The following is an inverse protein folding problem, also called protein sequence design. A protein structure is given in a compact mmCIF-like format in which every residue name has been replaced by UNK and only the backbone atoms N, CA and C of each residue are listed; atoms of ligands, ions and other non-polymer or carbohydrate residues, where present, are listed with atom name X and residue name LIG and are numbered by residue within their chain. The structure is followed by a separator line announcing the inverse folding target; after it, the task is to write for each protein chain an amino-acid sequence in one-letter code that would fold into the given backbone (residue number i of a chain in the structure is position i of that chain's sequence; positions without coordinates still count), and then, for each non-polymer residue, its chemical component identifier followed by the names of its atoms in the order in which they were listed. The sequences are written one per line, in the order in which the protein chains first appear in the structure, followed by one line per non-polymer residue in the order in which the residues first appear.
data_IF_560963538113
#
_entry.id   IF_560963538113
#
_cell.length_a   1.000
_cell.length_b   1.000
_cell.length_c   1.000
_cell.angle_alpha   90.00
_cell.angle_beta   90.00
_cell.angle_gamma   90.00
#
_symmetry.space_group_name_H-M   'P 1'
#
loop_
_entity.id
_entity.type
_entity.pdbx_description
1 polymer ?
#
# COMPACT_ATOMS: atom_id res chain seq x y z
N UNK A 1 43.68 16.82 1.96
CA UNK A 1 44.01 17.92 1.11
C UNK A 1 43.38 19.80 0.99
N UNK A 2 42.38 19.00 0.85
CA UNK A 2 41.54 20.68 0.81
C UNK A 2 41.13 21.32 2.20
N UNK A 3 40.53 20.40 2.72
CA UNK A 3 40.47 20.61 4.14
C UNK A 3 41.38 21.57 4.95
N UNK A 4 42.42 21.00 4.98
CA UNK A 4 43.48 21.41 5.20
C UNK A 4 44.03 22.61 5.10
N UNK A 5 44.05 22.84 3.75
CA UNK A 5 44.09 24.54 3.26
C UNK A 5 43.12 25.37 3.74
N UNK A 6 41.59 24.79 3.56
CA UNK A 6 40.69 25.29 4.16
C UNK A 6 40.91 25.97 5.78
N UNK A 7 41.43 25.31 6.61
CA UNK A 7 41.38 26.06 7.64
C UNK A 7 42.48 27.10 7.64
N UNK A 8 43.95 26.47 7.09
CA UNK A 8 44.98 27.33 6.92
C UNK A 8 44.23 28.87 6.19
N UNK A 9 43.15 28.84 5.90
CA UNK A 9 43.12 30.10 5.00
C UNK A 9 41.99 30.70 5.92
N UNK A 10 41.66 30.15 6.72
CA UNK A 10 40.73 30.70 8.07
C UNK A 10 39.04 30.46 7.23
N UNK A 11 38.98 29.82 6.27
CA UNK A 11 37.67 29.02 5.56
C UNK A 11 36.44 28.20 6.57
N UNK A 12 37.20 27.67 7.16
CA UNK A 12 36.86 26.61 8.09
C UNK A 12 37.51 26.22 9.80
N UNK A 13 36.78 26.33 10.74
CA UNK A 13 37.99 26.00 11.91
C UNK A 13 38.17 24.88 11.82
N UNK A 14 38.80 24.41 12.76
CA UNK A 14 39.38 23.08 13.45
C UNK A 14 38.50 22.15 13.71
N UNK A 15 37.59 23.32 14.95
CA UNK A 15 36.82 22.57 15.70
C UNK A 15 35.42 21.79 14.87
N UNK A 16 35.00 22.68 13.59
CA UNK A 16 33.91 22.11 12.98
C UNK A 16 34.30 20.72 12.13
N UNK A 17 35.88 20.57 11.86
CA UNK A 17 36.13 19.54 11.47
C UNK A 17 36.08 18.06 12.27
N UNK A 18 36.64 19.11 13.38
CA UNK A 18 36.64 17.94 15.06
C UNK A 18 35.09 17.39 14.91
N UNK A 19 34.34 18.13 15.18
CA UNK A 19 33.02 17.74 15.41
C UNK A 19 32.21 17.09 14.55
N UNK A 20 32.49 17.19 13.33
CA UNK A 20 32.48 16.03 12.38
C UNK A 20 32.87 14.26 12.47
N UNK A 21 33.86 14.67 12.90
CA UNK A 21 34.94 13.26 12.71
C UNK A 21 33.92 12.64 13.93
N UNK A 22 34.34 13.44 15.01
CA UNK A 22 33.66 12.78 16.10
C UNK A 22 32.28 12.16 15.72
N UNK A 23 31.19 12.26 15.25
CA UNK A 23 30.12 12.08 14.79
C UNK A 23 30.28 10.88 13.79
N UNK A 24 31.18 10.96 12.81
CA UNK A 24 31.42 9.83 11.80
C UNK A 24 31.91 8.65 13.09
N UNK A 25 32.84 9.08 14.13
CA UNK A 25 34.06 7.95 14.58
C UNK A 25 32.70 7.33 15.69
N UNK A 26 31.77 7.96 16.31
CA UNK A 26 30.95 7.58 16.78
C UNK A 26 29.52 6.84 16.38
N UNK A 27 29.30 6.68 15.19
CA UNK A 27 28.89 6.05 14.15
C UNK A 27 30.23 4.32 14.16
N UNK A 28 30.97 4.42 13.70
CA UNK A 28 31.93 3.49 13.31
C UNK A 28 32.50 2.75 14.47
N UNK A 29 32.71 3.24 16.13
CA UNK A 29 32.26 2.70 17.42
C UNK A 29 31.20 1.57 17.56
N UNK A 30 30.03 2.65 17.15
CA UNK A 30 28.74 1.70 17.41
C UNK A 30 28.14 1.11 16.52
N UNK A 31 29.45 0.58 15.06
CA UNK A 31 28.96 -0.47 13.96
C UNK A 31 30.20 -1.91 14.43
N UNK A 32 30.84 -1.21 15.64
CA UNK A 32 31.78 -2.59 15.83
C UNK A 32 33.27 -2.14 14.72
N UNK A 33 33.29 -1.16 14.17
CA UNK A 33 34.45 -1.31 13.67
C UNK A 33 35.95 -0.64 13.94
N UNK A 34 35.65 -0.84 14.86
CA UNK A 34 36.95 -0.70 16.04
C UNK A 34 37.09 -1.99 17.04
N UNK A 35 38.64 -2.61 16.83
CA UNK A 35 38.72 -3.69 17.73
C UNK A 35 38.26 -3.92 18.94
N UNK A 36 38.36 -2.40 19.43
CA UNK A 36 38.19 -2.43 21.06
C UNK A 36 36.67 -2.29 21.92
N UNK A 37 35.59 -2.54 20.70
CA UNK A 37 34.21 -1.67 20.46
C UNK A 37 33.77 -3.00 19.89
N UNK A 38 33.57 -4.01 19.78
CA UNK A 38 32.76 -5.13 18.64
C UNK A 38 31.95 -4.49 18.92
N UNK A 39 30.72 -4.64 17.57
CA UNK A 39 29.56 -4.15 17.43
C UNK A 39 28.44 -5.30 18.81
N UNK A 40 27.37 -5.09 19.46
CA UNK A 40 26.48 -6.17 19.81
C UNK A 40 25.91 -7.16 18.83
N UNK A 41 25.77 -6.68 17.90
CA UNK A 41 25.44 -8.01 16.76
C UNK A 41 26.76 -8.41 16.17
N UNK A 42 27.68 -8.32 16.81
CA UNK A 42 28.57 -9.19 15.76
C UNK A 42 28.70 -11.36 16.41
N UNK A 43 27.78 -10.99 17.23
CA UNK A 43 27.67 -12.44 17.00
C UNK A 43 26.39 -13.50 16.70
N UNK A 44 25.84 -12.40 16.00
CA UNK A 44 24.91 -13.04 15.02
C UNK A 44 24.95 -13.97 14.24
N UNK A 45 24.88 -15.15 14.10
CA UNK A 45 25.08 -16.21 12.81
C UNK A 45 24.37 -15.86 11.68
N UNK A 46 25.33 -16.46 10.68
CA UNK A 46 24.53 -16.54 8.91
C UNK A 46 23.19 -17.30 9.36
N UNK A 47 23.04 -17.70 10.04
CA UNK A 47 21.36 -19.24 10.01
C UNK A 47 20.50 -18.34 10.19
N UNK A 48 20.66 -17.12 10.73
CA UNK A 48 19.80 -16.30 11.39
C UNK A 48 19.22 -15.82 9.91
N UNK A 49 19.75 -15.58 8.99
CA UNK A 49 19.45 -14.97 7.33
C UNK A 49 18.35 -16.44 6.89
N UNK A 50 17.54 -15.87 6.37
CA UNK A 50 16.44 -17.25 6.24
C UNK A 50 15.61 -18.04 6.92
N UNK A 51 16.07 -17.80 8.35
CA UNK A 51 15.74 -18.48 9.08
C UNK A 51 14.15 -19.45 9.13
N UNK A 52 13.45 -19.88 9.77
CA UNK A 52 11.93 -20.19 9.59
C UNK A 52 11.19 -19.32 10.07
N UNK A 53 11.70 -18.26 11.42
CA UNK A 53 10.90 -17.44 12.13
C UNK A 53 10.81 -16.03 11.20
N UNK A 54 12.03 -15.98 9.81
CA UNK A 54 11.99 -14.42 9.20
C UNK A 54 11.29 -14.76 7.67
N UNK A 55 11.41 -15.93 7.41
CA UNK A 55 10.54 -16.97 6.31
C UNK A 55 9.05 -16.81 6.54
N UNK A 56 8.66 -16.96 7.71
CA UNK A 56 7.32 -16.71 8.28
C UNK A 56 6.74 -15.16 8.60
N UNK A 57 7.99 -14.18 8.65
CA UNK A 57 7.16 -12.65 8.96
C UNK A 57 7.19 -12.61 7.55
N UNK A 58 8.15 -12.76 6.84
CA UNK A 58 7.80 -12.18 5.86
C UNK A 58 6.65 -12.79 4.98
N UNK A 59 5.89 -14.06 4.82
CA UNK A 59 4.64 -14.20 4.64
C UNK A 59 3.67 -13.13 5.29
N UNK A 60 4.35 -13.28 6.34
CA UNK A 60 2.99 -12.72 7.48
C UNK A 60 2.68 -11.01 6.75
N UNK A 61 4.14 -10.26 6.68
CA UNK A 61 4.18 -9.11 6.26
C UNK A 61 3.05 -8.70 4.36
N UNK A 62 3.32 -9.85 3.76
CA UNK A 62 3.21 -9.99 2.41
C UNK A 62 1.26 -9.85 2.50
N UNK A 63 0.83 -11.13 3.47
CA UNK A 63 -0.99 -10.86 4.05
C UNK A 63 -1.39 -9.60 4.39
N UNK A 64 0.05 -9.24 4.94
CA UNK A 64 -1.30 -8.29 6.08
C UNK A 64 -0.97 -6.64 5.01
N UNK A 65 -0.18 -6.48 3.91
CA UNK A 65 0.02 -5.80 3.15
C UNK A 65 -0.83 -5.51 1.70
N UNK A 66 -1.56 -6.66 1.68
CA UNK A 66 -2.45 -6.94 0.32
C UNK A 66 -3.89 -6.17 0.97
N UNK A 67 -4.20 -4.91 -0.52
CA UNK A 67 -5.23 -4.27 -0.25
C UNK A 67 -6.18 -5.10 -1.26
N UNK A 68 -7.43 -5.31 -0.74
CA UNK A 68 -9.16 -5.85 -1.63
C UNK A 68 -9.44 -4.43 -2.18
N UNK A 69 -8.96 -4.28 -3.42
CA UNK A 69 -10.00 -2.99 -4.13
C UNK A 69 -11.65 -2.94 -5.09
N UNK A 70 -12.18 -4.34 -5.08
CA UNK A 70 -13.19 -4.54 -5.71
C UNK A 70 -13.23 -6.31 -5.41
N UNK A 71 -14.56 -6.40 -5.33
CA UNK A 71 -15.14 -7.68 -4.34
C UNK A 71 -16.60 -7.60 -4.73
N UNK A 72 -16.89 -7.98 -5.63
CA UNK A 72 -18.51 -7.87 -6.30
C UNK A 72 -19.13 -8.88 -5.58
N UNK A 73 -20.35 -8.77 -5.09
CA UNK A 73 -21.08 -9.85 -4.81
C UNK A 73 -20.60 -11.06 -3.92
N UNK A 74 -19.28 -10.56 -3.14
CA UNK A 74 -18.49 -11.48 -2.34
C UNK A 74 -17.94 -12.77 -3.48
N UNK A 75 -17.46 -12.42 -4.29
CA UNK A 75 -16.63 -13.19 -5.24
C UNK A 75 -15.40 -14.20 -4.45
N UNK A 76 -14.75 -13.58 -4.15
CA UNK A 76 -13.77 -13.78 -2.71
C UNK A 76 -14.34 -13.92 -1.58
N UNK A 77 -13.75 -15.30 -0.93
CA UNK A 77 -12.59 -15.90 -1.63
C UNK A 77 -13.60 -17.12 -2.75
N UNK A 78 -12.64 -17.68 -3.20
CA UNK A 78 -12.78 -18.80 -4.28
C UNK A 78 -13.27 -20.16 -3.10
N UNK A 79 -14.16 -20.60 -4.05
CA UNK A 79 -14.37 -21.91 -3.54
C UNK A 79 -13.68 -23.02 -4.31
N UNK A 80 -12.95 -23.57 -3.94
CA UNK A 80 -11.93 -24.84 -4.60
C UNK A 80 -13.01 -25.88 -5.25
N UNK A 81 -14.01 -25.80 -4.01
CA UNK A 81 -15.02 -27.59 -4.59
C UNK A 81 -15.39 -26.93 -5.70
N UNK A 82 -15.77 -25.73 -6.04
CA UNK A 82 -17.01 -25.81 -7.09
C UNK A 82 -15.43 -25.36 -8.51
N UNK A 83 -14.48 -24.94 -8.40
CA UNK A 83 -13.78 -24.63 -9.50
C UNK A 83 -12.91 -26.27 -10.13
N UNK A 84 -12.77 -26.49 -11.25
CA UNK A 84 -12.32 -27.13 -12.26
C UNK A 84 -11.17 -26.91 -12.58
N UNK A 85 -11.50 -25.75 -13.53
CA UNK A 85 -9.91 -25.33 -14.09
C UNK A 85 -9.86 -23.81 -13.86
N UNK A 86 -8.49 -23.29 -13.81
CA UNK A 86 -7.72 -21.48 -13.47
C UNK A 86 -7.55 -21.52 -14.32
N UNK A 87 -7.78 -20.13 -15.16
CA UNK A 87 -6.50 -19.94 -16.08
C UNK A 87 -5.63 -19.00 -15.34
N UNK A 88 -4.51 -19.14 -14.84
CA UNK A 88 -3.42 -18.10 -14.63
C UNK A 88 -2.84 -17.32 -15.65
N UNK A 89 -2.66 -15.50 -15.89
CA UNK A 89 -2.42 -15.13 -17.23
C UNK A 89 -2.00 -13.47 -17.19
N UNK A 90 -1.04 -13.22 -17.91
CA UNK A 90 -0.41 -12.26 -17.41
C UNK A 90 1.07 -12.40 -17.61
N UNK A 91 1.81 -11.60 -17.57
CA UNK A 91 3.46 -11.25 -17.21
C UNK A 91 4.09 -11.21 -16.20
N UNK A 92 3.19 -10.94 -15.03
CA UNK A 92 3.75 -11.04 -13.81
C UNK A 92 3.02 -12.34 -13.09
N UNK A 93 2.38 -13.10 -13.31
CA UNK A 93 2.32 -14.65 -13.03
C UNK A 93 3.16 -15.66 -12.86
N UNK A 94 4.11 -15.62 -13.86
CA UNK A 94 5.53 -16.40 -13.24
C UNK A 94 6.75 -15.67 -13.19
N UNK A 95 6.21 -14.31 -12.89
CA UNK A 95 7.48 -13.56 -12.78
C UNK A 95 8.34 -13.29 -11.44
N UNK A 96 9.94 -13.78 -11.30
CA UNK A 96 10.16 -13.47 -9.65
C UNK A 96 10.46 -12.21 -9.50
N UNK A 97 10.67 -11.27 -10.58
CA UNK A 97 11.07 -9.93 -10.72
C UNK A 97 9.83 -8.98 -9.98
N UNK A 98 8.86 -9.76 -10.65
CA UNK A 98 7.56 -8.95 -9.46
C UNK A 98 7.15 -9.20 -8.36
N UNK A 99 8.08 -10.15 -7.48
CA UNK A 99 7.92 -10.59 -5.95
C UNK A 99 8.25 -9.50 -5.29
N UNK A 100 9.64 -8.79 -5.74
CA UNK A 100 10.33 -7.83 -5.07
C UNK A 100 10.65 -6.73 -5.96
N UNK A 101 11.33 -5.42 -4.86
CA UNK A 101 11.09 -3.85 -5.12
C UNK A 101 12.61 -4.01 -5.50
N UNK A 102 13.07 -2.33 -5.82
CA UNK A 102 14.32 -2.32 -6.02
C UNK A 102 15.66 -2.74 -4.71
N UNK A 103 16.45 -2.81 -4.31
CA UNK A 103 17.52 -3.09 -3.20
C UNK A 103 17.11 -4.46 -1.99
N UNK A 104 16.50 -5.25 -3.30
CA UNK A 104 15.93 -6.37 -2.46
C UNK A 104 17.28 -7.52 -2.74
N UNK A 105 17.53 -8.72 -0.92
CA UNK A 105 18.26 -9.34 -0.94
C UNK A 105 18.00 -10.39 -2.11
N UNK A 106 18.46 -11.59 -2.14
CA UNK A 106 18.79 -12.94 -2.93
C UNK A 106 18.28 -13.83 -1.80
N UNK A 107 16.76 -14.20 -2.17
CA UNK A 107 16.27 -15.08 -1.81
C UNK A 107 16.90 -16.53 -1.93
N UNK A 108 16.66 -18.02 -1.57
CA UNK A 108 16.57 -19.04 -1.31
C UNK A 108 15.50 -20.05 -2.43
N UNK A 109 14.23 -19.55 -2.10
CA UNK A 109 13.33 -19.45 -3.11
C UNK A 109 12.19 -18.65 -3.22
N UNK A 110 11.76 -18.40 -4.37
CA UNK A 110 10.60 -17.73 -4.65
C UNK A 110 9.06 -18.34 -5.47
N UNK A 111 8.30 -18.28 -4.90
CA UNK A 111 7.15 -18.69 -5.21
C UNK A 111 5.88 -17.40 -5.85
N UNK A 112 5.99 -17.92 -7.44
CA UNK A 112 5.08 -16.97 -7.96
C UNK A 112 4.02 -17.13 -7.97
N UNK A 113 3.14 -16.06 -8.38
CA UNK A 113 1.28 -16.53 -8.40
C UNK A 113 0.94 -17.52 -8.75
N UNK A 114 1.50 -17.91 -9.95
CA UNK A 114 0.95 -19.41 -10.42
C UNK A 114 1.29 -20.43 -9.62
N UNK A 115 3.18 -20.28 -9.61
CA UNK A 115 3.39 -21.66 -8.31
C UNK A 115 2.93 -22.00 -6.92
N UNK A 116 2.28 -20.44 -6.39
CA UNK A 116 1.71 -20.61 -5.28
C UNK A 116 0.06 -20.66 -5.16
N UNK A 117 -0.56 -20.47 -6.76
CA UNK A 117 -1.57 -21.25 -7.19
C UNK A 117 -1.68 -22.99 -7.37
N UNK A 118 -0.57 -23.15 -7.92
CA UNK A 118 -0.61 -24.29 -7.97
C UNK A 118 -0.71 -25.97 -6.92
N UNK A 119 0.34 -25.03 -6.23
CA UNK A 119 0.45 -25.51 -4.50
C UNK A 119 -0.66 -25.90 -4.00
N UNK A 120 -1.47 -24.80 -3.72
CA UNK A 120 -2.63 -24.38 -3.14
C UNK A 120 -3.49 -25.50 -3.74
N UNK A 121 -3.83 -25.40 -4.82
CA UNK A 121 -4.78 -26.64 -5.50
C UNK A 121 -4.44 -27.90 -5.63
N UNK A 122 -3.56 -28.00 -5.66
CA UNK A 122 -2.91 -29.42 -5.96
C UNK A 122 -3.35 -30.05 -7.04
N UNK A 123 -3.91 -31.51 -7.25
CA UNK A 123 -4.44 -32.42 -7.99
C UNK A 123 -6.19 -31.66 -8.11
N UNK A 124 -6.77 -31.21 -7.37
CA UNK A 124 -7.85 -31.04 -7.04
C UNK A 124 -8.49 -30.29 -8.51
N UNK A 125 -7.57 -28.96 -8.93
CA UNK A 125 -8.01 -28.10 -9.98
C UNK A 125 -7.39 -27.96 -11.27
N UNK A 126 -7.32 -28.53 -11.88
CA UNK A 126 -6.33 -27.80 -13.35
C UNK A 126 -6.02 -26.38 -13.92
N UNK A 127 -4.63 -26.18 -13.52
CA UNK A 127 -4.04 -24.88 -13.58
C UNK A 127 -3.94 -24.52 -14.75
N UNK A 128 -4.17 -23.88 -15.83
CA UNK A 128 -3.84 -23.48 -16.73
C UNK A 128 -2.64 -22.21 -17.07
N UNK A 129 -2.05 -22.03 -18.07
CA UNK A 129 -1.17 -20.61 -17.78
C UNK A 129 -0.87 -20.30 -19.26
N UNK A 130 -0.72 -19.02 -19.43
CA UNK A 130 -0.13 -17.92 -20.53
C UNK A 130 -0.01 -16.39 -20.18
N UNK A 131 1.32 -16.53 -20.18
CA UNK A 131 2.06 -15.28 -20.29
C UNK A 131 0.89 -14.12 -20.42
N UNK A 132 0.77 -14.60 -22.09
CA UNK A 132 0.19 -13.24 -22.43
C UNK A 132 0.72 -12.14 -23.41
N UNK A 133 1.26 -11.33 -22.87
CA UNK A 133 2.11 -10.41 -23.28
C UNK A 133 3.45 -10.00 -22.55
N UNK A 134 4.43 -9.46 -23.16
CA UNK A 134 5.57 -9.12 -22.35
C UNK A 134 5.53 -7.74 -21.24
N UNK A 135 6.07 -7.48 -20.31
CA UNK A 135 5.95 -6.36 -18.86
C UNK A 135 5.22 -5.28 -19.99
N UNK A 136 6.38 -4.46 -20.60
CA UNK A 136 5.95 -3.38 -21.27
C UNK A 136 6.29 -3.31 -22.71
N UNK A 137 7.03 -4.12 -23.52
CA UNK A 137 7.02 -4.17 -24.80
C UNK A 137 6.16 -4.63 -25.67
N UNK A 138 6.03 -4.71 -26.93
CA UNK A 138 5.00 -4.92 -27.50
C UNK A 138 5.01 -6.31 -28.24
N UNK A 139 5.82 -6.83 -28.38
CA UNK A 139 6.67 -8.69 -28.35
C UNK A 139 7.22 -8.87 -27.11
N UNK A 140 6.99 -10.17 -26.93
CA UNK A 140 7.62 -11.30 -25.95
C UNK A 140 8.34 -11.85 -26.75
N UNK A 141 8.89 -12.18 -27.83
CA UNK A 141 10.44 -12.47 -28.16
C UNK A 141 11.02 -11.39 -29.60
N UNK A 142 12.16 -11.79 -29.54
CA UNK A 142 12.53 -10.65 -30.35
C UNK A 142 11.97 -10.67 -31.78
N UNK A 143 11.52 -11.80 -32.31
CA UNK A 143 11.08 -12.36 -33.68
C UNK A 143 9.51 -12.77 -33.57
N UNK A 144 9.17 -12.44 -31.97
CA UNK A 144 7.73 -12.27 -32.65
C UNK A 144 6.62 -11.08 -33.06
N UNK A 145 5.01 -11.15 -33.30
CA UNK A 145 4.82 -10.06 -33.68
C UNK A 145 3.47 -9.31 -32.44
N UNK A 146 3.66 -8.32 -32.18
CA UNK A 146 2.68 -7.61 -31.20
C UNK A 146 1.57 -8.36 -31.48
N UNK A 147 0.79 -9.16 -30.25
CA UNK A 147 -0.03 -10.02 -29.89
C UNK A 147 -0.39 -11.48 -29.96
N UNK A 148 0.97 -11.48 -30.28
CA UNK A 148 1.41 -13.34 -31.05
C UNK A 148 0.78 -14.08 -29.56
N UNK A 149 1.09 -14.33 -28.53
CA UNK A 149 0.53 -15.14 -27.37
C UNK A 149 -0.66 -14.30 -26.91
N UNK A 150 -1.35 -13.36 -27.16
CA UNK A 150 -2.92 -13.33 -26.44
C UNK A 150 -3.67 -14.37 -27.33
N UNK A 151 -3.64 -15.59 -28.38
CA UNK A 151 -4.09 -16.75 -28.61
C UNK A 151 -3.96 -17.93 -27.51
N UNK A 152 -3.31 -17.79 -27.21
CA UNK A 152 -2.93 -18.95 -25.57
C UNK A 152 -3.33 -18.52 -24.64
N UNK A 153 -3.91 -17.06 -24.33
CA UNK A 153 -4.24 -16.29 -22.90
C UNK A 153 -5.24 -16.83 -23.55
N UNK A 154 -6.55 -16.13 -24.51
CA UNK A 154 -7.61 -16.53 -24.80
C UNK A 154 -7.90 -18.27 -24.71
N UNK A 155 -7.63 -19.15 -25.09
CA UNK A 155 -7.68 -20.20 -24.98
C UNK A 155 -7.48 -20.96 -23.49
N UNK A 156 -6.86 -20.47 -22.71
CA UNK A 156 -6.79 -20.43 -21.18
C UNK A 156 -7.78 -19.91 -20.55
N UNK A 157 -8.44 -18.90 -21.13
CA UNK A 157 -9.58 -18.21 -20.73
C UNK A 157 -10.90 -18.72 -21.25
N UNK A 158 -10.78 -19.30 -22.11
CA UNK A 158 -12.42 -20.09 -22.44
C UNK A 158 -12.59 -21.26 -21.73
N UNK A 159 -11.42 -21.82 -21.43
CA UNK A 159 -11.43 -23.29 -20.63
C UNK A 159 -11.19 -23.16 -19.68
N UNK A 160 -11.68 -22.13 -18.90
CA UNK A 160 -11.31 -21.78 -17.33
C UNK A 160 -12.93 -21.63 -16.40
N UNK A 161 -12.66 -21.94 -15.65
CA UNK A 161 -14.27 -21.69 -15.02
C UNK A 161 -13.74 -19.99 -13.76
N UNK A 162 -12.34 -19.37 -13.45
CA UNK A 162 -12.70 -18.44 -12.90
C UNK A 162 -10.70 -18.25 -14.13
N UNK A 163 -10.32 -16.87 -13.98
CA UNK A 163 -9.36 -16.13 -14.20
C UNK A 163 -8.59 -15.37 -13.23
N UNK A 164 -7.47 -15.48 -12.95
CA UNK A 164 -6.63 -15.02 -11.82
C UNK A 164 -5.67 -14.03 -13.31
N UNK A 165 -5.72 -12.64 -13.46
CA UNK A 165 -5.20 -12.48 -14.11
C UNK A 165 -3.86 -11.52 -13.11
N UNK A 166 -2.56 -11.40 -13.81
CA UNK A 166 -1.00 -11.26 -12.70
C UNK A 166 -0.60 -10.48 -13.54
N UNK A 167 -0.91 -8.77 -13.50
CA UNK A 167 -0.86 -7.14 -14.07
C UNK A 167 0.24 -6.79 -13.15
N UNK A 168 0.79 -5.58 -13.61
CA UNK A 168 1.20 -4.97 -13.10
C UNK A 168 2.78 -4.70 -13.67
N UNK A 169 4.03 -4.15 -12.51
CA UNK A 169 5.05 -3.79 -12.36
C UNK A 169 5.90 -4.60 -12.52
N UNK A 170 7.24 -4.48 -12.32
CA UNK A 170 8.46 -4.64 -11.69
C UNK A 170 9.37 -3.57 -11.23
N UNK A 171 10.49 -3.84 -10.29
CA UNK A 171 11.24 -3.14 -9.99
C UNK A 171 12.50 -2.78 -11.44
N UNK A 172 12.54 -3.33 -12.25
CA UNK A 172 12.78 -3.07 -13.19
C UNK A 172 12.57 -2.20 -14.53
N UNK A 173 10.82 -1.83 -14.29
CA UNK A 173 10.85 -0.63 -14.72
C UNK A 173 9.87 0.51 -13.95
N UNK A 174 9.83 0.30 -12.30
CA UNK A 174 9.88 1.09 -11.23
C UNK A 174 11.25 1.41 -10.58
N UNK A 175 12.29 1.30 -11.34
CA UNK A 175 13.55 1.66 -10.41
C UNK A 175 14.00 3.17 -10.38
N UNK A 176 15.24 3.07 -9.73
CA UNK A 176 15.71 4.59 -10.19
C UNK A 176 16.13 5.17 -11.06
N UNK A 177 16.59 6.44 -11.32
CA UNK A 177 16.75 6.95 -12.82
C UNK A 177 18.21 6.26 -12.93
N UNK A 178 18.27 5.76 -14.23
CA UNK A 178 19.78 5.03 -15.05
C UNK A 178 19.46 3.77 -14.97
N UNK A 179 19.08 3.36 -13.92
CA UNK A 179 18.64 1.77 -13.46
C UNK A 179 17.70 0.60 -14.32
N UNK A 180 16.97 1.17 -15.26
CA UNK A 180 15.81 1.15 -15.86
C UNK A 180 16.02 0.42 -17.18
N UNK A 181 15.70 -0.32 -17.36
CA UNK A 181 15.39 -0.87 -19.14
C UNK A 181 14.04 -0.93 -19.71
N UNK A 182 13.62 1.04 -19.04
CA UNK A 182 12.01 0.49 -19.31
C UNK A 182 12.16 1.40 -21.04
N UNK A 183 10.63 1.33 -21.28
CA UNK A 183 10.57 2.03 -22.41
C UNK A 183 10.61 3.55 -22.45
N UNK A 184 10.95 4.21 -21.00
CA UNK A 184 11.18 5.57 -21.03
C UNK A 184 12.53 6.25 -20.80
N UNK A 185 13.39 4.88 -20.89
CA UNK A 185 14.84 5.19 -20.80
C UNK A 185 15.26 5.69 -19.46
N UNK A 186 14.74 6.08 -18.48
CA UNK A 186 14.89 6.63 -17.71
C UNK A 186 13.99 5.16 -15.98
N UNK A 187 14.36 5.61 -14.67
CA UNK A 187 13.60 5.04 -13.81
C UNK A 187 12.06 5.35 -13.35
N UNK A 188 11.83 5.89 -13.58
CA UNK A 188 10.25 6.61 -13.19
C UNK A 188 9.55 6.59 -14.38
N UNK A 189 8.34 5.80 -14.08
CA UNK A 189 7.33 5.51 -15.33
C UNK A 189 6.46 7.40 -15.30
N UNK A 190 6.22 7.63 -16.42
CA UNK A 190 5.65 8.72 -17.66
C UNK A 190 4.22 8.89 -16.94
N UNK A 191 3.71 7.98 -16.52
CA UNK A 191 2.04 7.55 -16.17
C UNK A 191 1.39 6.91 -15.68
N UNK A 192 0.23 6.37 -15.21
CA UNK A 192 -0.10 5.71 -14.52
C UNK A 192 -1.06 4.40 -14.70
N UNK A 193 -1.21 4.19 -16.12
CA UNK A 193 -1.70 3.70 -16.86
C UNK A 193 -0.75 1.98 -16.62
N UNK A 194 -0.98 0.71 -16.91
CA UNK A 194 -0.58 -0.40 -17.07
C UNK A 194 0.32 -0.37 -18.73
N UNK A 195 1.60 -1.18 -18.20
CA UNK A 195 2.52 -0.48 -19.71
C UNK A 195 2.42 -1.70 -20.84
N UNK A 196 3.19 -1.18 -21.66
CA UNK A 196 2.89 -2.01 -23.04
C UNK A 196 1.54 -2.62 -23.14
N UNK A 197 1.25 -3.85 -23.42
CA UNK A 197 0.19 -4.21 -24.39
C UNK A 197 -1.01 -4.84 -23.02
N UNK A 198 -0.40 -4.89 -21.64
CA UNK A 198 -0.83 -5.40 -20.49
C UNK A 198 -3.05 -5.10 -20.59
N UNK A 199 -3.11 -3.90 -20.83
CA UNK A 199 -4.19 -3.30 -20.93
C UNK A 199 -5.33 -4.01 -21.87
N UNK A 200 -4.95 -4.34 -23.23
CA UNK A 200 -5.18 -4.66 -24.48
C UNK A 200 -5.47 -6.35 -23.92
N UNK A 201 -4.74 -6.81 -23.37
CA UNK A 201 -4.60 -8.16 -22.87
C UNK A 201 -5.66 -8.46 -21.97
N UNK A 202 -6.15 -7.24 -20.96
CA UNK A 202 -6.84 -7.62 -19.83
C UNK A 202 -8.48 -7.83 -20.49
N UNK A 203 -8.14 -6.70 -21.90
CA UNK A 203 -9.85 -6.49 -22.62
C UNK A 203 -10.01 -7.77 -23.51
N UNK A 204 -9.09 -7.83 -23.97
CA UNK A 204 -9.22 -9.27 -24.53
C UNK A 204 -9.88 -10.40 -24.06
N UNK A 205 -9.40 -10.58 -22.82
CA UNK A 205 -9.60 -11.88 -21.83
C UNK A 205 -10.95 -11.63 -21.31
N UNK A 206 -11.25 -10.29 -20.75
CA UNK A 206 -12.64 -9.88 -20.67
C UNK A 206 -14.06 -10.39 -21.59
N UNK A 207 -13.40 -9.86 -22.72
CA UNK A 207 -13.88 -9.91 -24.03
C UNK A 207 -14.68 -11.63 -23.85
N UNK A 208 -13.59 -12.90 -23.28
CA UNK A 208 -14.03 -14.18 -23.06
C UNK A 208 -15.14 -14.61 -22.50
N UNK A 209 -16.09 -13.20 -21.45
CA UNK A 209 -17.15 -13.59 -20.81
C UNK A 209 -17.31 -14.16 -19.34
N UNK A 210 -15.58 -14.55 -19.10
CA UNK A 210 -15.53 -15.49 -18.03
C UNK A 210 -15.25 -14.67 -16.12
N UNK A 211 -15.60 -15.06 -15.44
CA UNK A 211 -15.32 -13.93 -13.90
C UNK A 211 -13.82 -13.90 -14.22
N UNK A 212 -13.08 -13.01 -13.56
CA UNK A 212 -11.58 -12.40 -13.45
C UNK A 212 -11.69 -11.93 -12.29
N UNK A 213 -10.67 -12.37 -11.44
CA UNK A 213 -9.53 -11.91 -10.46
C UNK A 213 -8.29 -11.07 -11.17
N UNK A 214 -8.40 -9.92 -10.62
CA UNK A 214 -7.39 -8.96 -11.04
C UNK A 214 -6.31 -8.80 -10.09
N UNK A 215 -5.09 -9.49 -10.09
CA UNK A 215 -4.21 -9.18 -9.17
C UNK A 215 -3.00 -7.97 -9.56
N UNK A 216 -3.01 -7.18 -8.75
CA UNK A 216 -2.06 -6.38 -9.34
C UNK A 216 -0.65 -5.88 -8.74
N UNK A 217 0.68 -6.47 -9.18
CA UNK A 217 1.73 -6.60 -8.64
C UNK A 217 2.60 -5.54 -9.50
N UNK A 218 2.59 -3.97 -8.16
CA UNK A 218 3.36 -2.38 -8.44
C UNK A 218 3.54 -1.92 -7.06
N UNK A 219 4.89 -1.40 -7.44
CA UNK A 219 5.13 -0.62 -6.22
C UNK A 219 4.50 0.82 -6.01
N UNK A 220 3.72 1.23 -6.95
CA UNK A 220 3.23 2.63 -7.14
C UNK A 220 1.89 2.39 -7.19
N UNK A 221 0.98 3.32 -7.24
CA UNK A 221 -0.45 3.42 -8.27
C UNK A 221 -0.24 3.53 -9.29
N UNK A 222 -1.45 2.58 -9.84
CA UNK A 222 -1.84 2.60 -11.64
C UNK A 222 -3.49 2.75 -11.58
N UNK A 223 -3.74 3.77 -12.77
CA UNK A 223 -5.01 3.51 -13.10
C UNK A 223 -5.59 2.20 -13.68
N UNK A 224 -6.67 2.12 -12.91
CA UNK A 224 -7.40 0.69 -12.71
C UNK A 224 -9.00 1.03 -13.03
N UNK A 225 -9.11 2.39 -13.20
CA UNK A 225 -10.88 2.58 -14.14
C UNK A 225 -11.31 1.73 -14.55
N UNK A 226 -10.90 1.21 -15.69
CA UNK A 226 -11.23 0.31 -16.59
C UNK A 226 -11.86 -0.91 -15.73
N UNK A 227 -11.11 -1.65 -14.79
CA UNK A 227 -11.09 -2.59 -14.57
C UNK A 227 -12.12 -2.15 -13.26
N UNK A 228 -12.22 -1.34 -12.58
CA UNK A 228 -12.66 -0.95 -11.67
C UNK A 228 -14.38 -1.03 -12.09
N UNK A 229 -15.22 -0.61 -13.23
CA UNK A 229 -16.06 -0.49 -14.10
C UNK A 229 -16.77 -1.44 -14.45
N UNK A 230 -15.92 -2.40 -15.20
CA UNK A 230 -15.97 -3.81 -15.83
C UNK A 230 -16.66 -4.96 -15.37
N UNK A 231 -17.64 -5.47 -15.78
CA UNK A 231 -18.25 -6.24 -14.89
C UNK A 231 -17.94 -7.88 -15.25
N UNK A 232 -17.04 -8.23 -15.43
CA UNK A 232 -16.42 -9.21 -15.80
C UNK A 232 -14.88 -9.44 -14.56
N UNK A 233 -14.36 -8.24 -14.27
CA UNK A 233 -13.91 -8.11 -13.24
C UNK A 233 -14.07 -8.06 -12.10
N UNK A 234 -14.22 -9.11 -11.40
CA UNK A 234 -14.97 -9.27 -10.11
C UNK A 234 -14.73 -9.05 -9.18
N UNK A 235 -13.11 -8.91 -8.85
CA UNK A 235 -11.84 -8.85 -7.87
C UNK A 235 -11.04 -7.99 -8.08
N UNK A 236 -10.71 -7.15 -7.67
CA UNK A 236 -9.44 -6.32 -7.72
C UNK A 236 -8.21 -6.27 -6.91
N UNK A 237 -7.45 -7.01 -6.58
CA UNK A 237 -6.52 -7.17 -5.23
C UNK A 237 -5.00 -6.64 -5.82
N UNK A 238 -4.43 -5.64 -5.13
CA UNK A 238 -3.65 -5.10 -5.00
C UNK A 238 -2.29 -5.74 -4.10
N UNK A 239 -1.71 -6.48 -4.67
CA UNK A 239 -0.29 -7.30 -3.88
C UNK A 239 0.88 -6.53 -4.07
N UNK A 240 1.28 -5.19 -4.17
CA UNK A 240 2.48 -4.34 -4.04
C UNK A 240 3.20 -5.86 -4.65
N UNK A 241 4.50 -5.39 -3.97
CA UNK A 241 6.03 -6.34 -4.63
C UNK A 241 5.78 -7.54 -2.94
N UNK A 242 5.43 -8.53 -3.13
CA UNK A 242 5.02 -9.31 -1.87
C UNK A 242 6.21 -9.85 -1.26
N UNK A 243 7.10 -9.85 -1.42
CA UNK A 243 7.99 -10.43 -1.45
C UNK A 243 8.29 -12.14 -2.03
N UNK A 244 9.38 -12.20 -1.53
CA UNK A 244 9.75 -13.97 -2.51
C UNK A 244 8.72 -15.53 -1.96
N UNK A 245 7.95 -14.70 -1.04
CA UNK A 245 7.03 -15.77 -1.13
C UNK A 245 5.92 -15.29 -1.41
N UNK A 246 5.04 -13.87 -1.90
CA UNK A 246 4.19 -13.51 -2.14
C UNK A 246 3.33 -14.26 -2.94
N UNK A 247 3.35 -15.44 -3.96
CA UNK A 247 2.46 -16.22 -4.74
C UNK A 247 1.86 -17.14 -3.07
N UNK A 248 2.56 -17.26 -2.01
CA UNK A 248 1.89 -18.05 -1.72
C UNK A 248 0.61 -17.27 -0.67
N UNK A 249 1.36 -16.03 -0.68
CA UNK A 249 0.06 -15.59 -0.06
C UNK A 249 -0.77 -14.85 -0.54
N UNK A 250 -0.77 -14.38 -2.05
CA UNK A 250 -2.05 -14.39 -2.93
C UNK A 250 -2.48 -15.55 -3.15
N UNK A 251 -2.06 -16.96 -2.95
CA UNK A 251 -3.22 -17.91 -3.00
C UNK A 251 -4.08 -17.96 -1.95
N UNK A 252 -3.39 -18.30 -1.20
CA UNK A 252 -3.77 -18.11 0.40
C UNK A 252 -4.88 -17.19 0.62
N UNK A 253 -4.81 -15.49 0.20
CA UNK A 253 -5.97 -14.54 0.11
C UNK A 253 -7.15 -15.45 -1.18
N UNK A 254 -6.84 -15.65 -2.34
CA UNK A 254 -7.39 -16.18 -3.39
C UNK A 254 -8.57 -16.31 -2.67
N UNK A 255 -8.34 -18.07 -1.79
CA UNK A 255 -8.91 -19.13 -1.03
C UNK A 255 -9.66 -18.84 0.01
N UNK A 256 -9.28 -17.86 0.66
CA UNK A 256 -10.03 -17.29 1.81
C UNK A 256 -9.45 -17.61 3.00
N UNK A 257 -7.32 -18.28 3.21
CA UNK A 257 -6.92 -19.07 4.11
C UNK A 257 -6.77 -17.45 5.20
N UNK A 258 -6.98 -16.41 4.80
CA UNK A 258 -7.24 -15.22 5.55
C UNK A 258 -8.02 -14.10 4.75
N UNK A 259 -8.29 -13.16 5.50
CA UNK A 259 -9.67 -11.97 4.88
C UNK A 259 -8.04 -10.91 4.78
N UNK A 260 -7.75 -10.42 3.01
CA UNK A 260 -7.04 -9.22 3.71
C UNK A 260 -7.88 -8.23 4.06
N UNK A 261 -6.49 -7.31 4.51
CA UNK A 261 -6.90 -6.25 5.58
C UNK A 261 -5.59 -5.05 5.35
N UNK A 262 -5.00 -4.99 4.24
CA UNK A 262 -4.50 -3.88 3.96
C UNK A 262 -4.98 -2.43 3.54
N UNK A 263 -4.43 -1.11 3.99
CA UNK A 263 -5.25 0.24 3.19
C UNK A 263 -4.14 0.59 2.47
N UNK A 264 -4.98 1.28 2.26
CA UNK A 264 -3.69 2.43 0.82
C UNK A 264 -3.35 3.24 1.62
N UNK A 265 -1.90 3.34 1.20
CA UNK A 265 -1.42 4.10 1.85
C UNK A 265 -0.73 5.01 1.11
N UNK A 266 -1.11 5.61 -0.50
CA UNK A 266 -1.86 6.72 -1.32
C UNK A 266 -2.86 6.42 -2.02
N UNK A 267 -3.11 7.67 -2.04
CA UNK A 267 -4.55 7.96 -2.98
C UNK A 267 -4.07 7.90 -4.78
N UNK A 268 -5.08 6.87 -5.05
CA UNK A 268 -5.28 6.11 -6.46
C UNK A 268 -5.73 7.35 -7.68
N UNK A 269 -5.14 7.82 -8.37
CA UNK A 269 -5.97 8.61 -9.41
C UNK A 269 -6.49 7.79 -10.70
N UNK A 270 -7.01 8.46 -11.29
CA UNK A 270 -7.77 8.10 -12.74
C UNK A 270 -6.89 8.48 -13.59
N UNK A 271 -5.79 8.83 -13.68
CA UNK A 271 -4.86 9.74 -14.61
C UNK A 271 -3.81 11.10 -14.33
N UNK A 272 -3.38 10.90 -14.82
CA UNK A 272 -2.09 12.14 -14.65
C UNK A 272 -2.18 13.69 -14.66
N UNK A 273 -3.62 13.61 -16.21
CA UNK A 273 -3.80 14.72 -16.09
C UNK A 273 -4.80 15.57 -15.38
N UNK A 274 -5.13 14.95 -14.10
CA UNK A 274 -5.86 15.19 -13.02
C UNK A 274 -4.78 16.21 -11.66
N UNK A 275 -3.33 15.64 -12.08
CA UNK A 275 -2.32 16.26 -11.06
C UNK A 275 -2.06 17.84 -11.54
N UNK A 276 -1.66 18.69 -10.50
CA UNK A 276 -1.24 19.78 -10.89
C UNK A 276 0.55 19.61 -11.32
N UNK A 277 0.81 20.66 -12.16
CA UNK A 277 2.11 20.83 -12.65
C UNK A 277 3.36 19.90 -11.42
N UNK A 278 4.10 19.45 -11.58
CA UNK A 278 4.94 18.72 -11.63
C UNK A 278 6.40 19.52 -10.40
N UNK A 279 6.16 21.00 -11.05
CA UNK A 279 7.07 22.11 -9.91
C UNK A 279 6.28 22.91 -9.72
N UNK A 280 4.79 22.82 -9.55
CA UNK A 280 4.43 23.32 -8.69
C UNK A 280 4.39 22.44 -7.42
N UNK A 281 5.48 23.36 -6.25
CA UNK A 281 5.28 22.49 -5.02
C UNK A 281 4.27 23.46 -3.49
N UNK A 282 3.32 23.91 -4.13
CA UNK A 282 2.26 24.39 -3.17
C UNK A 282 1.42 23.52 -2.85
N UNK A 283 1.40 22.21 -2.52
CA UNK A 283 0.46 20.98 -2.47
C UNK A 283 -0.72 21.38 -2.89
N UNK A 284 -1.34 22.37 -3.56
CA UNK A 284 -2.70 22.28 -3.55
C UNK A 284 -3.13 20.91 -4.56
N UNK A 285 -4.42 20.44 -4.02
CA UNK A 285 -4.84 19.18 -5.13
C UNK A 285 -4.04 18.23 -4.91
N UNK A 286 -3.21 18.15 -4.21
CA UNK A 286 -1.85 17.08 -4.13
C UNK A 286 -2.61 16.17 -3.09
N UNK A 287 -2.33 14.63 -2.81
CA UNK A 287 -2.56 13.74 -1.76
C UNK A 287 -4.27 13.96 -1.13
N UNK A 288 -4.27 13.03 -0.16
CA UNK A 288 -5.61 12.88 0.29
C UNK A 288 -5.62 14.73 1.01
N UNK A 289 -4.75 15.04 1.79
CA UNK A 289 -4.93 15.77 2.55
C UNK A 289 -5.53 17.01 1.86
N UNK A 290 -5.22 17.37 0.82
CA UNK A 290 -5.18 18.34 0.26
C UNK A 290 -6.84 18.96 -1.70
N UNK A 291 -6.41 17.66 -1.45
CA UNK A 291 -7.36 17.14 -2.88
C UNK A 291 -9.04 17.05 -2.84
N UNK A 292 -9.84 17.52 -3.25
CA UNK A 292 -11.32 17.86 -3.13
C UNK A 292 -11.67 16.73 -4.44
N UNK A 293 -10.69 16.63 -5.14
CA UNK A 293 -11.10 15.98 -6.56
C UNK A 293 -11.69 14.70 -6.25
N UNK A 294 -12.19 13.94 -7.42
CA UNK A 294 -12.67 12.49 -7.70
C UNK A 294 -11.25 11.80 -8.06
N UNK A 295 -11.19 10.84 -7.24
CA UNK A 295 -9.96 9.66 -7.20
C UNK A 295 -10.41 8.21 -7.17
N UNK A 296 -9.84 7.59 -8.07
CA UNK A 296 -10.45 6.06 -8.22
C UNK A 296 -10.55 5.46 -6.69
N UNK A 297 -9.31 5.45 -6.17
CA UNK A 297 -8.93 4.59 -4.47
C UNK A 297 -8.19 5.60 -3.79
N UNK A 298 -9.22 5.89 -2.61
CA UNK A 298 -8.79 6.77 -2.02
C UNK A 298 -7.80 6.17 -0.85
N UNK A 299 -7.00 7.56 -0.16
CA UNK A 299 -6.06 7.09 1.11
C UNK A 299 -6.60 6.20 1.75
N UNK A 300 -6.29 5.70 2.57
CA UNK A 300 -7.19 4.67 3.64
C UNK A 300 -7.70 3.41 3.49
N UNK A 301 -8.22 3.46 2.06
CA UNK A 301 -9.20 2.59 1.44
C UNK A 301 -9.13 0.93 1.25
N UNK A 302 -9.38 -0.21 1.47
CA UNK A 302 -9.20 -1.35 1.32
C UNK A 302 -10.37 -2.34 2.26
N UNK A 303 -11.20 -3.40 1.31
CA UNK A 303 -12.16 -3.79 1.72
C UNK A 303 -11.36 -5.30 2.11
N UNK A 304 -12.08 -6.08 3.21
CA UNK A 304 -12.06 -7.36 3.73
C UNK A 304 -12.95 -8.50 3.11
N UNK A 305 -13.38 -9.68 3.67
CA UNK A 305 -14.29 -10.94 3.53
C UNK A 305 -15.00 -10.45 3.96
N UNK A 306 -15.26 -9.83 4.95
CA UNK A 306 -16.63 -9.54 6.02
C UNK A 306 -16.65 -8.37 6.10
N UNK A 307 -17.40 -8.09 7.39
CA UNK A 307 -18.30 -6.84 7.14
C UNK A 307 -18.29 -5.75 8.64
N UNK A 308 -17.65 -4.74 8.54
CA UNK A 308 -17.60 -4.55 10.09
C UNK A 308 -18.13 -3.24 9.92
N UNK A 309 -18.57 -2.90 11.34
CA UNK A 309 -19.94 -2.13 11.92
C UNK A 309 -19.33 -1.08 12.77
N UNK A 310 -18.80 -0.16 12.97
CA UNK A 310 -18.87 1.06 13.86
C UNK A 310 -20.05 1.38 14.23
N UNK A 311 -19.29 1.88 15.95
CA UNK A 311 -20.71 2.68 16.97
C UNK A 311 -20.72 3.19 18.18
N UNK A 312 -20.76 3.67 18.82
CA UNK A 312 -20.73 4.59 19.98
C UNK A 312 -19.22 4.69 20.11
N UNK A 313 -19.12 6.24 18.78
CA UNK A 313 -17.97 6.67 18.98
C UNK A 313 -17.75 7.91 19.62
N UNK A 314 -17.05 8.36 20.34
CA UNK A 314 -17.22 9.55 21.68
C UNK A 314 -15.85 9.94 22.03
N UNK A 315 -15.50 11.17 22.79
CA UNK A 315 -14.31 11.18 23.25
C UNK A 315 -15.21 11.49 24.71
N UNK A 316 -14.05 11.20 25.43
CA UNK A 316 -14.06 11.27 26.98
C UNK A 316 -14.84 12.33 27.30
N UNK A 317 -14.64 13.90 27.09
CA UNK A 317 -15.37 15.01 27.01
C UNK A 317 -15.28 16.19 25.84
N UNK A 318 -15.84 16.61 26.19
CA UNK A 318 -16.01 18.08 24.51
C UNK A 318 -14.79 19.32 24.39
N UNK A 319 -14.85 19.45 25.58
CA UNK A 319 -13.93 20.79 25.83
C UNK A 319 -11.99 20.03 26.39
N UNK A 320 -11.44 20.70 25.73
CA UNK A 320 -10.04 20.21 26.39
C UNK A 320 -9.27 21.12 26.28
N UNK A 321 -8.33 21.47 27.32
CA UNK A 321 -7.12 22.40 27.14
C UNK A 321 -6.43 21.87 25.87
N UNK A 322 -5.58 23.26 25.62
CA UNK A 322 -4.93 23.14 24.34
C UNK A 322 -3.32 22.17 23.89
N UNK A 323 -3.24 21.90 25.43
CA UNK A 323 -2.20 20.80 25.39
C UNK A 323 -2.57 19.23 26.23
N UNK A 324 -3.68 19.60 26.21
CA UNK A 324 -4.82 18.18 27.11
C UNK A 324 -4.66 17.25 25.65
N UNK A 325 -4.22 15.45 25.72
CA UNK A 325 -4.44 14.83 24.93
C UNK A 325 -5.92 14.69 24.81
N UNK A 326 -6.22 13.98 23.88
CA UNK A 326 -8.03 13.52 23.51
C UNK A 326 -7.88 11.94 23.01
N UNK A 327 -8.76 11.11 24.00
CA UNK A 327 -9.37 10.07 23.87
C UNK A 327 -10.59 9.56 23.30
N UNK A 328 -10.33 9.01 21.98
CA UNK A 328 -11.31 8.81 21.45
C UNK A 328 -11.48 7.29 21.58
N UNK A 329 -12.77 7.00 21.99
CA UNK A 329 -13.39 5.74 21.70
C UNK A 329 -14.24 5.45 20.54
N UNK A 330 -14.32 3.75 20.31
CA UNK A 330 -15.51 3.79 19.30
C UNK A 330 -15.32 1.96 19.41
N UNK A 331 -16.41 1.55 19.06
CA UNK A 331 -16.45 -0.09 19.08
C UNK A 331 -16.92 -0.42 17.77
N UNK A 332 -15.79 -1.89 17.28
CA UNK A 332 -15.78 -2.17 16.12
C UNK A 332 -16.31 -3.75 16.47
N UNK A 333 -17.03 -4.03 15.51
CA UNK A 333 -17.97 -5.61 15.06
C UNK A 333 -17.86 -6.07 14.03
N UNK A 334 -17.71 -7.52 13.91
CA UNK A 334 -17.64 -8.31 12.79
C UNK A 334 -18.68 -8.68 12.67
N UNK A 335 -19.55 -8.51 11.84
CA UNK A 335 -20.96 -8.48 11.59
C UNK A 335 -20.77 -9.79 10.61
N UNK A 336 -20.12 -9.83 9.86
CA UNK A 336 -19.61 -11.41 8.68
C UNK A 336 -19.19 -12.48 9.23
N UNK A 337 -18.52 -13.57 8.36
CA UNK A 337 -18.55 -14.96 8.18
C UNK A 337 -17.52 -15.04 8.23
N UNK A 338 -16.27 -14.02 8.11
CA UNK A 338 -14.60 -14.17 8.10
C UNK A 338 -13.90 -13.65 9.38
N UNK A 339 -12.97 -14.22 10.27
CA UNK A 339 -12.00 -13.82 11.14
C UNK A 339 -11.18 -12.35 10.32
N UNK A 340 -11.12 -11.56 10.56
CA UNK A 340 -10.47 -10.28 10.17
C UNK A 340 -9.61 -9.28 11.28
N UNK A 341 -8.73 -8.57 10.50
CA UNK A 341 -7.62 -8.12 11.54
C UNK A 341 -8.46 -6.52 10.46
N UNK A 342 -8.70 -5.49 11.39
CA UNK A 342 -9.47 -4.40 11.06
C UNK A 342 -8.23 -3.43 10.96
N UNK A 343 -8.15 -2.25 10.30
CA UNK A 343 -7.40 -1.03 11.09
C UNK A 343 -7.87 -0.25 11.34
N UNK A 344 -8.09 0.44 12.44
CA UNK A 344 -9.44 1.56 13.09
C UNK A 344 -8.26 2.46 12.72
N UNK A 345 -8.81 3.82 12.12
CA UNK A 345 -8.43 5.26 11.45
C UNK A 345 -9.16 5.72 12.12
N UNK A 346 -8.34 7.04 12.88
CA UNK A 346 -8.68 8.40 13.42
C UNK A 346 -7.82 9.66 12.52
N UNK A 347 -9.42 10.38 11.97
CA UNK A 347 -8.90 11.53 10.45
C UNK A 347 -8.76 12.58 11.94
N UNK A 348 -7.94 13.89 12.19
CA UNK A 348 -8.45 15.21 12.25
C UNK A 348 -8.61 16.36 11.13
N UNK A 349 -9.38 16.78 11.73
CA UNK A 349 -9.16 18.72 10.84
C UNK A 349 -9.70 19.82 11.61
N UNK A 350 -8.89 20.53 11.46
CA UNK A 350 -9.19 21.74 12.46
C UNK A 350 -10.51 22.85 11.56
N UNK A 351 -11.73 23.12 11.83
CA UNK A 351 -12.96 23.17 11.34
C UNK A 351 -12.63 24.74 10.85
N UNK A 352 -12.03 25.62 11.43
CA UNK A 352 -11.93 27.26 11.37
C UNK A 352 -10.76 27.27 10.46
N UNK A 353 -9.94 26.22 9.29
CA UNK A 353 -8.75 25.96 8.89
C UNK A 353 -9.26 27.30 7.89
N UNK A 354 -7.77 27.82 7.37
CA UNK A 354 -7.69 28.54 5.67
C UNK A 354 -7.62 27.55 4.61
N UNK A 355 -7.61 28.21 3.49
CA UNK A 355 -7.80 27.26 2.20
C UNK A 355 -6.83 26.57 2.18
N UNK A 356 -5.21 26.84 2.56
CA UNK A 356 -4.28 26.26 2.23
C UNK A 356 -3.83 25.44 3.53
N UNK A 357 -4.94 25.14 4.65
CA UNK A 357 -4.96 24.04 5.44
C UNK A 357 -5.17 23.07 5.09
N UNK A 358 -4.16 21.74 5.38
CA UNK A 358 -4.75 20.49 5.01
C UNK A 358 -6.45 20.29 5.47
N UNK A 359 -7.21 19.36 4.99
CA UNK A 359 -8.47 18.87 5.37
C UNK A 359 -7.81 17.92 6.40
N UNK A 360 -8.87 16.62 6.40
CA UNK A 360 -8.60 15.75 7.35
C UNK A 360 -6.93 14.99 7.26
N UNK A 361 -7.10 14.55 8.19
CA UNK A 361 -5.52 14.01 7.99
C UNK A 361 -5.20 12.85 9.21
N UNK A 362 -4.97 11.90 8.80
CA UNK A 362 -4.69 10.65 9.70
C UNK A 362 -3.94 10.80 11.03
N UNK A 363 -4.27 10.92 11.99
CA UNK A 363 -3.71 11.20 13.49
C UNK A 363 -3.71 9.86 14.31
N UNK A 364 -3.96 9.25 14.23
CA UNK A 364 -4.41 7.78 14.65
C UNK A 364 -4.40 6.32 14.01
N UNK A 365 -4.15 5.23 14.48
CA UNK A 365 -4.10 4.20 13.44
C UNK A 365 -4.12 2.88 14.45
N UNK A 366 -4.93 2.06 14.90
CA UNK A 366 -5.22 0.74 15.39
C UNK A 366 -5.20 -0.57 14.43
N UNK A 367 -4.68 -1.34 14.37
CA UNK A 367 -5.18 -2.64 14.34
C UNK A 367 -5.78 -3.62 15.23
N UNK A 368 -7.09 -4.46 15.06
CA UNK A 368 -8.06 -4.74 15.66
C UNK A 368 -7.99 -6.63 15.14
N UNK A 369 -8.17 -7.13 16.02
CA UNK A 369 -8.20 -8.78 15.39
C UNK A 369 -9.93 -9.25 15.69
N UNK A 370 -10.55 -9.31 14.62
CA UNK A 370 -12.18 -9.76 14.95
C UNK A 370 -12.62 -10.89 15.06
N UNK A 371 -13.02 -11.84 15.53
CA UNK A 371 -13.67 -12.88 15.20
C UNK A 371 -14.72 -13.09 14.79
N UNK A 372 -15.50 -13.56 13.72
CA UNK A 372 -17.08 -13.68 13.81
C UNK A 372 -17.72 -13.47 14.77
N UNK A 373 -18.63 -12.50 14.85
CA UNK A 373 -19.72 -11.52 15.59
C UNK A 373 -18.82 -11.17 17.20
N UNK A 374 -17.71 -11.03 16.46
CA UNK A 374 -16.52 -10.33 17.92
C UNK A 374 -17.10 -8.61 17.75
N UNK A 375 -17.29 -8.49 19.14
CA UNK A 375 -17.00 -6.73 19.52
C UNK A 375 -16.30 -6.32 20.49
N UNK A 376 -15.43 -5.59 19.87
CA UNK A 376 -14.20 -4.76 20.51
C UNK A 376 -14.25 -3.39 20.75
N UNK A 377 -14.48 -2.67 22.09
CA UNK A 377 -13.84 -1.09 22.21
C UNK A 377 -12.04 -0.72 21.77
N UNK A 378 -12.19 0.19 21.07
CA UNK A 378 -11.16 0.63 20.55
C UNK A 378 -10.41 1.96 21.24
N UNK A 379 -9.79 2.27 21.74
CA UNK A 379 -9.40 3.49 22.03
C UNK A 379 -8.13 4.04 21.37
N UNK A 380 -8.14 5.35 21.00
CA UNK A 380 -7.37 5.57 20.24
C UNK A 380 -6.63 7.44 20.86
N UNK A 381 -5.82 7.68 21.91
CA UNK A 381 -5.25 8.86 21.94
C UNK A 381 -4.28 9.67 21.23
N UNK A 382 -5.09 10.75 21.08
CA UNK A 382 -4.04 11.75 20.39
C UNK A 382 -3.69 12.86 21.06
N UNK A 383 -2.50 13.27 20.91
CA UNK A 383 -1.56 13.90 21.43
C UNK A 383 -1.98 15.14 21.59
N UNK A 384 -1.22 16.39 21.69
CA UNK A 384 -1.10 17.96 21.22
C UNK A 384 -0.88 18.23 19.85
N UNK A 385 0.12 17.37 19.69
CA UNK A 385 0.92 17.73 18.27
C UNK A 385 -0.05 17.03 16.81
N UNK A 386 -0.95 16.08 17.37
CA UNK A 386 -1.97 15.93 16.82
C UNK A 386 -2.83 16.60 15.95
N UNK A 387 -2.81 17.65 16.47
CA UNK A 387 -4.38 18.51 16.67
C UNK A 387 -3.64 20.10 15.47
N UNK A 388 -2.06 20.16 15.79
CA UNK A 388 -1.19 20.85 15.31
C UNK A 388 -1.34 21.31 13.50
N UNK A 389 -0.95 22.63 12.95
CA UNK A 389 -1.11 22.90 11.70
C UNK A 389 0.17 23.58 11.69
N UNK A 390 1.47 23.52 10.47
CA UNK A 390 2.21 24.59 10.46
C UNK A 390 2.14 25.38 9.62
N UNK A 391 2.65 26.45 10.49
CA UNK A 391 2.43 27.98 9.81
C UNK A 391 3.55 28.54 8.93
N UNK A 392 3.47 29.41 8.53
CA UNK A 392 4.26 29.54 6.95
C UNK A 392 5.75 29.92 7.44
N UNK A 393 6.47 30.12 8.89
CA UNK A 393 7.32 30.55 9.60
C UNK A 393 7.69 28.51 9.79
N UNK A 394 7.13 27.69 9.54
CA UNK A 394 7.48 26.22 9.44
C UNK A 394 7.38 26.16 11.13
N UNK A 395 6.72 26.82 12.02
CA UNK A 395 6.02 26.04 13.36
C UNK A 395 4.66 25.74 13.45
N UNK A 396 4.95 24.75 14.55
CA UNK A 396 3.96 23.51 14.68
C UNK A 396 3.06 24.04 15.84
N UNK A 397 2.09 24.66 15.44
CA UNK A 397 1.08 25.14 15.71
C UNK A 397 -0.19 24.37 16.81
N UNK A 398 -0.94 24.56 17.47
CA UNK A 398 -2.21 23.87 18.16
C UNK A 398 -2.74 25.27 18.64
N UNK A 399 -4.13 25.46 17.47
CA UNK A 399 -4.97 26.71 17.44
C UNK A 399 -6.21 26.61 18.92
N UNK A 400 -6.71 27.50 19.37
CA UNK A 400 -7.88 27.18 19.91
C UNK A 400 -9.05 27.14 18.89
N UNK A 401 -10.02 26.28 19.72
CA UNK A 401 -11.50 26.32 18.50
C UNK A 401 -11.77 24.90 18.04
N UNK A 402 -12.89 24.72 17.50
CA UNK A 402 -13.31 23.22 17.08
C UNK A 402 -12.19 22.62 16.56
N UNK A 403 -12.90 21.32 16.19
CA UNK A 403 -11.95 20.30 15.66
C UNK A 403 -12.96 19.26 15.34
N UNK A 404 -12.79 18.80 14.01
CA UNK A 404 -14.07 17.55 13.86
C UNK A 404 -12.58 15.94 13.96
N UNK A 405 -13.44 15.25 14.45
CA UNK A 405 -12.34 13.62 14.49
C UNK A 405 -13.39 13.03 13.92
N UNK A 406 -12.49 12.33 12.95
CA UNK A 406 -13.59 11.27 11.96
C UNK A 406 -12.97 10.20 12.25
N UNK A 407 -13.88 9.01 12.73
CA UNK A 407 -13.15 7.74 13.29
C UNK A 407 -13.75 6.62 12.26
N UNK A 408 -13.26 5.77 11.93
CA UNK A 408 -13.60 4.35 10.63
C UNK A 408 -12.69 3.96 10.45
N UNK A 409 -13.34 2.95 9.67
CA UNK A 409 -12.17 1.94 8.46
C UNK A 409 -11.37 2.42 7.34
N UNK A 410 -11.72 3.92 7.28
CA UNK A 410 -11.51 4.59 6.00
C UNK A 410 -11.24 5.62 6.01
N UNK A 411 -11.02 6.88 4.92
CA UNK A 411 -11.61 8.57 5.11
C UNK A 411 -12.67 8.87 4.93
N UNK A 412 -12.62 9.73 5.46
CA UNK A 412 -13.82 10.64 5.70
C UNK A 412 -14.27 11.30 4.54
N UNK A 413 -14.33 10.68 3.49
CA UNK A 413 -14.83 11.05 2.20
C UNK A 413 -16.13 10.32 1.52
N UNK A 414 -16.44 11.31 0.61
CA UNK A 414 -17.84 10.28 -0.53
C UNK A 414 -17.61 9.66 -1.17
N UNK A 415 -16.16 9.12 -1.75
CA UNK A 415 -15.51 8.41 -2.38
C UNK A 415 -15.51 6.77 -1.57
N UNK A 416 -15.15 7.16 -0.59
CA UNK A 416 -14.81 5.97 0.31
C UNK A 416 -15.90 5.40 0.52
N UNK A 417 -17.16 6.12 0.95
CA UNK A 417 -18.17 5.52 1.31
C UNK A 417 -19.17 5.14 0.22
N UNK A 418 -18.98 5.44 -0.79
CA UNK A 418 -19.28 4.58 -2.22
C UNK A 418 -18.93 3.39 -2.44
N UNK A 419 -17.67 3.44 -2.43
CA UNK A 419 -16.74 1.78 -2.44
C UNK A 419 -17.10 0.93 -1.36
N UNK A 420 -16.94 1.40 0.13
CA UNK A 420 -17.23 0.66 0.56
C UNK A 420 -18.87 0.19 1.35
N UNK A 421 -19.91 1.00 1.23
CA UNK A 421 -20.86 1.15 1.69
C UNK A 421 -21.58 1.16 2.92
N UNK A 422 -20.12 2.00 3.77
CA UNK A 422 -20.31 2.60 5.21
C UNK A 422 -19.57 4.29 5.19
N UNK A 423 -20.05 4.61 6.32
CA UNK A 423 -19.78 5.88 6.55
C UNK A 423 -18.85 6.08 7.86
N UNK A 424 -17.97 6.83 8.15
CA UNK A 424 -17.16 7.08 9.40
C UNK A 424 -18.25 7.92 10.73
N UNK A 425 -17.99 7.70 12.15
CA UNK A 425 -18.61 8.82 12.71
C UNK A 425 -18.14 9.32 12.85
N UNK A 426 -18.21 10.95 12.98
CA UNK A 426 -17.54 12.09 13.16
C UNK A 426 -18.29 12.76 14.33
N UNK A 427 -17.35 13.32 15.43
CA UNK A 427 -16.99 14.15 16.52
C UNK A 427 -16.57 15.34 16.73
N UNK A 428 -17.13 16.05 17.32
CA UNK A 428 -16.73 17.59 17.38
C UNK A 428 -15.99 17.53 18.93
N UNK A 429 -15.02 18.58 18.85
CA UNK A 429 -14.35 18.57 20.02
C UNK A 429 -13.89 20.05 20.21
N UNK A 430 -13.67 20.94 21.09
CA UNK A 430 -13.24 22.39 21.17
C UNK A 430 -11.89 22.19 22.14
N UNK A 431 -10.51 22.67 21.71
CA UNK A 431 -9.37 22.86 22.59
C UNK A 431 -9.54 24.69 22.64
N UNK A 432 -9.00 24.95 24.15
CA UNK A 432 -9.43 26.29 25.02
C UNK A 432 -8.10 26.52 25.27
N UNK A 433 -7.55 27.88 25.18
CA UNK A 433 -6.83 28.34 25.32
C UNK A 433 -5.84 29.24 24.62
N UNK A 434 -4.83 29.43 24.45
CA UNK A 434 -4.02 30.57 23.43
C UNK A 434 -3.14 29.54 22.65
N UNK A 435 -3.02 30.20 21.10
CA UNK A 435 -2.24 29.59 20.17
C UNK A 435 -0.98 29.23 20.54
N UNK A 436 -0.16 27.85 20.67
CA UNK A 436 0.47 27.19 21.72
C UNK A 436 1.95 26.48 20.26
N UNK A 437 3.01 26.47 20.34
CA UNK A 437 3.98 26.19 20.03
C UNK A 437 3.88 24.43 20.22
N UNK A 438 4.39 23.32 19.53
CA UNK A 438 4.60 22.06 20.39
C UNK A 438 5.85 21.85 19.27
N UNK A 439 6.69 20.77 19.95
CA UNK A 439 7.57 20.11 18.97
C UNK A 439 7.29 19.34 18.08
N UNK A 440 7.80 19.02 17.04
CA UNK A 440 7.77 18.22 16.13
C UNK A 440 7.92 17.60 16.26
#
# INVERSE_FOLDING_TARGET
MYLSRACEQGLVEEKTITEAVERLMDVRIRLGMMEDYPSPYANIPYDVVECPEHIALSLEASKRSMVLLKNDNHFLPLKQEQIHTIAVIGPNANSRAALVGNYEGTSSRYITPLEGIQEYTGEKTRVLYAQGCHLYKDQVEFLGEPKDRFKEALIAAERADVIVMCLGLDAGIEGEEGDAGNEYASGDKLGLKLPGLQQELLEAVAAVGKPIVLTVLAGSALDLSWAQEHAQIRAIMDCWYPGARGGKAIAEALFGEFSPCGKLPVTFYEGTEFLPDFTDYSMAERTYRYTDRHVLYPFGYGLTYSQIRYSDAHADVTDFGILEPVTVHVTVENTGTYPVQEAVQVYVRFSEREAYDPGYQLKGIRSVALECGEKKEVCITLSPRDFALISEEGKCLVHPGSYEIAVGGQQPDERSSRLTGQTVSTLFICKTGNVTEVEY
#
